data_IF_124032475878
#
_entry.id   IF_124032475878
#
_cell.length_a   1.000
_cell.length_b   1.000
_cell.length_c   1.000
_cell.angle_alpha   90.00
_cell.angle_beta   90.00
_cell.angle_gamma   90.00
#
_symmetry.space_group_name_H-M   'P 1'
#
loop_
_entity.id
_entity.type
_entity.pdbx_description
1 polymer ?
#
# COMPACT_ATOMS: atom_id res chain seq x y z
N UNK A 1 8.01 24.29 -14.93
CA UNK A 1 8.03 22.46 -15.38
C UNK A 1 6.95 21.98 -16.50
N UNK A 2 5.43 22.78 -16.45
CA UNK A 2 5.02 22.82 -17.43
C UNK A 2 5.01 23.25 -19.06
N UNK A 3 6.00 23.68 -19.53
CA UNK A 3 6.51 24.07 -20.78
C UNK A 3 7.79 23.09 -21.46
N UNK A 4 8.04 22.03 -20.74
CA UNK A 4 9.28 21.02 -21.86
C UNK A 4 8.92 20.35 -22.30
N UNK A 5 7.37 19.85 -22.59
CA UNK A 5 6.96 18.69 -22.89
C UNK A 5 5.81 18.92 -23.94
N UNK A 6 5.65 20.25 -24.41
CA UNK A 6 4.59 20.75 -25.71
C UNK A 6 5.26 20.88 -26.90
N UNK A 7 5.96 19.24 -26.75
CA UNK A 7 6.40 18.99 -28.70
C UNK A 7 5.05 18.00 -29.70
N UNK A 8 4.31 18.65 -30.06
CA UNK A 8 3.19 17.76 -30.52
C UNK A 8 3.60 16.80 -32.03
N UNK A 9 5.08 16.58 -31.44
CA UNK A 9 5.26 16.00 -33.25
C UNK A 9 6.39 14.66 -32.57
N UNK A 10 5.96 13.65 -33.25
CA UNK A 10 6.75 12.12 -33.43
C UNK A 10 8.23 12.21 -32.58
N UNK A 11 8.78 12.32 -31.39
CA UNK A 11 10.61 12.12 -31.10
C UNK A 11 10.95 11.33 -32.40
N UNK A 12 12.58 11.85 -32.46
CA UNK A 12 13.11 10.78 -33.13
C UNK A 12 13.45 9.82 -32.64
N UNK A 13 13.31 9.56 -31.37
CA UNK A 13 13.56 8.83 -30.46
C UNK A 13 12.89 8.01 -29.38
N UNK A 14 13.01 6.54 -29.37
CA UNK A 14 11.86 5.35 -29.20
C UNK A 14 12.24 5.01 -28.08
N UNK A 15 11.94 4.99 -26.99
CA UNK A 15 11.99 4.30 -25.40
C UNK A 15 10.97 3.13 -25.48
N UNK A 16 12.13 2.17 -25.08
CA UNK A 16 11.53 0.97 -24.77
C UNK A 16 11.66 -0.28 -23.68
N UNK A 17 10.49 -0.32 -23.03
CA UNK A 17 10.27 -0.71 -21.80
C UNK A 17 10.00 -2.19 -21.41
N UNK A 18 9.77 -2.63 -21.03
CA UNK A 18 9.78 -4.28 -20.49
C UNK A 18 8.57 -4.46 -19.63
N UNK A 19 7.57 -5.27 -19.49
CA UNK A 19 6.39 -5.50 -18.35
C UNK A 19 6.72 -5.93 -16.95
N UNK A 20 7.15 -5.39 -15.79
CA UNK A 20 7.17 -5.69 -14.65
C UNK A 20 7.36 -7.07 -13.97
N UNK A 21 6.01 -7.39 -14.62
CA UNK A 21 5.82 -8.86 -13.97
C UNK A 21 6.08 -9.82 -15.48
N UNK A 22 5.65 -9.74 -16.72
CA UNK A 22 5.74 -10.40 -17.70
C UNK A 22 6.50 -10.36 -19.02
N UNK A 23 7.86 -10.68 -18.76
CA UNK A 23 9.06 -9.79 -19.13
C UNK A 23 9.02 -10.31 -20.69
N UNK A 24 8.04 -11.28 -21.13
CA UNK A 24 7.80 -11.44 -22.43
C UNK A 24 6.73 -9.94 -23.61
N UNK A 25 6.29 -9.13 -22.00
CA UNK A 25 5.70 -7.98 -22.37
C UNK A 25 6.49 -6.42 -23.00
N UNK A 26 6.88 -6.31 -24.15
CA UNK A 26 7.33 -4.76 -24.05
C UNK A 26 6.48 -4.21 -24.58
N UNK A 27 6.78 -2.65 -24.71
CA UNK A 27 6.10 -1.49 -25.10
C UNK A 27 7.32 -0.51 -25.74
N UNK A 28 7.13 0.28 -26.25
CA UNK A 28 7.71 1.06 -27.17
C UNK A 28 6.71 2.60 -27.43
N UNK A 29 7.50 3.51 -26.98
CA UNK A 29 6.74 4.72 -27.06
C UNK A 29 7.44 5.97 -27.54
N UNK A 30 7.38 6.90 -28.03
CA UNK A 30 8.27 8.19 -28.33
C UNK A 30 7.51 9.55 -27.94
N UNK A 31 7.79 9.50 -26.69
CA UNK A 31 6.73 10.07 -25.86
C UNK A 31 7.24 10.47 -25.02
N UNK A 32 8.36 12.10 -24.04
CA UNK A 32 8.71 12.29 -22.49
C UNK A 32 8.40 11.60 -21.52
N UNK A 33 6.79 11.98 -21.95
CA UNK A 33 5.70 11.67 -20.66
C UNK A 33 5.80 9.94 -20.20
N UNK A 34 5.77 9.09 -21.53
CA UNK A 34 5.77 7.67 -21.73
C UNK A 34 7.19 7.34 -20.96
N UNK A 35 8.35 7.62 -21.36
CA UNK A 35 9.63 7.42 -20.58
C UNK A 35 9.28 7.93 -19.26
N UNK A 36 9.33 9.64 -18.58
CA UNK A 36 9.19 9.64 -17.30
C UNK A 36 8.15 9.04 -16.53
N UNK A 37 6.90 8.30 -16.91
CA UNK A 37 5.86 7.50 -16.51
C UNK A 37 6.84 6.18 -16.32
N UNK A 38 7.46 5.68 -16.22
CA UNK A 38 8.35 4.21 -16.61
C UNK A 38 9.36 4.54 -15.59
N UNK A 39 9.84 5.43 -15.99
CA UNK A 39 11.35 5.70 -14.97
C UNK A 39 10.76 6.16 -13.45
N UNK A 40 9.46 6.89 -13.28
CA UNK A 40 9.20 7.28 -12.05
C UNK A 40 8.53 5.69 -11.20
N UNK A 41 7.59 5.08 -12.09
CA UNK A 41 7.57 3.37 -11.83
C UNK A 41 8.48 2.68 -11.00
N UNK A 42 9.61 3.00 -11.34
CA UNK A 42 10.77 2.06 -11.19
C UNK A 42 11.89 2.68 -9.73
N UNK A 43 11.32 4.32 -9.52
CA UNK A 43 11.53 5.28 -8.35
C UNK A 43 10.28 4.49 -7.45
N UNK A 44 8.88 4.35 -7.64
CA UNK A 44 8.08 3.92 -6.46
C UNK A 44 8.66 2.20 -6.55
N UNK A 45 9.37 1.67 -7.16
CA UNK A 45 9.47 0.27 -6.91
C UNK A 45 10.55 0.32 -6.34
N UNK A 46 11.91 0.92 -6.13
CA UNK A 46 13.15 1.05 -5.20
C UNK A 46 12.78 1.82 -3.75
N UNK A 47 11.37 3.08 -3.75
CA UNK A 47 11.46 3.51 -2.68
C UNK A 47 10.62 2.44 -1.86
N UNK A 48 9.69 1.30 -2.20
CA UNK A 48 9.22 0.34 -1.60
C UNK A 48 9.98 -0.50 -1.13
N UNK A 49 10.42 -0.73 -2.25
CA UNK A 49 12.18 -1.83 -1.66
C UNK A 49 12.72 -1.33 -0.50
N UNK A 50 12.99 0.03 -0.57
CA UNK A 50 13.46 0.69 0.59
C UNK A 50 12.99 0.60 1.63
N UNK A 51 11.84 0.89 1.78
CA UNK A 51 10.67 0.35 2.96
C UNK A 51 10.93 -0.85 3.70
N UNK A 52 11.32 -1.93 3.06
CA UNK A 52 10.91 -3.20 3.28
C UNK A 52 12.74 -3.64 3.81
N UNK A 53 13.53 -2.80 3.60
CA UNK A 53 14.88 -3.26 4.12
C UNK A 53 15.03 -2.13 5.02
N UNK A 54 14.33 -1.49 5.94
CA UNK A 54 14.40 -0.93 7.03
C UNK A 54 13.75 -1.38 8.26
N UNK A 55 14.71 -1.66 9.19
CA UNK A 55 14.73 -2.08 10.58
C UNK A 55 13.37 -1.96 11.20
N UNK A 56 12.32 -2.51 11.18
CA UNK A 56 11.29 -2.48 11.87
C UNK A 56 10.94 -3.00 13.17
N UNK A 57 12.17 -3.59 14.08
CA UNK A 57 12.42 -4.07 15.06
C UNK A 57 13.08 -2.43 16.33
N UNK A 58 13.14 -1.40 15.32
CA UNK A 58 13.51 -0.01 16.02
C UNK A 58 11.92 0.80 15.66
N UNK A 59 11.39 1.69 16.23
CA UNK A 59 10.95 3.21 16.48
C UNK A 59 11.18 3.95 15.15
N UNK A 60 12.76 4.08 14.88
CA UNK A 60 13.18 4.92 13.71
C UNK A 60 13.00 3.96 12.67
N UNK A 61 13.60 3.08 12.39
CA UNK A 61 12.96 2.28 10.89
C UNK A 61 11.41 1.65 10.94
N UNK A 62 10.41 1.61 11.52
CA UNK A 62 9.00 2.12 11.54
C UNK A 62 9.02 3.28 11.15
N UNK A 63 9.32 4.49 11.73
CA UNK A 63 9.10 5.72 10.87
C UNK A 63 9.84 5.55 9.75
N UNK A 64 10.83 5.53 9.29
CA UNK A 64 11.34 5.51 7.90
C UNK A 64 10.89 4.58 7.00
N UNK A 65 10.14 3.20 7.63
CA UNK A 65 9.39 2.42 6.50
C UNK A 65 7.68 3.04 6.33
N UNK A 66 7.60 3.74 6.95
CA UNK A 66 5.97 4.21 7.13
C UNK A 66 6.05 5.64 5.79
N UNK A 67 7.93 6.06 6.30
CA UNK A 67 8.00 7.36 5.21
C UNK A 67 8.06 6.91 3.64
N UNK A 68 8.52 5.56 3.44
CA UNK A 68 8.73 5.61 2.47
C UNK A 68 7.50 5.19 1.49
N UNK A 69 6.94 3.84 2.32
CA UNK A 69 5.41 3.41 1.44
C UNK A 69 4.88 4.76 1.36
N UNK A 70 4.41 5.84 1.96
CA UNK A 70 3.57 6.83 1.98
C UNK A 70 4.18 7.21 0.57
N UNK A 71 5.83 8.20 0.27
CA UNK A 71 6.37 7.80 -0.88
C UNK A 71 6.20 7.34 -2.21
N UNK A 72 6.15 5.79 -2.21
CA UNK A 72 6.02 5.14 -2.88
C UNK A 72 4.69 5.13 -3.71
N UNK A 73 3.70 5.89 -2.39
CA UNK A 73 2.40 6.08 -2.80
C UNK A 73 2.24 6.79 -3.64
N UNK A 74 2.37 8.05 -3.45
CA UNK A 74 2.37 9.38 -4.07
C UNK A 74 3.09 9.40 -5.30
N UNK A 75 4.58 8.51 -5.64
CA UNK A 75 4.98 8.57 -6.80
C UNK A 75 3.95 7.67 -7.56
N UNK A 76 3.50 6.79 -7.20
CA UNK A 76 2.74 5.70 -8.02
C UNK A 76 0.75 6.79 -8.85
N UNK A 77 1.04 7.48 -7.67
CA UNK A 77 -0.15 8.35 -8.60
C UNK A 77 0.35 9.20 -8.68
N UNK A 78 1.31 9.69 -8.72
CA UNK A 78 1.94 10.64 -10.11
C UNK A 78 2.61 10.21 -11.61
N UNK A 79 2.34 8.59 -11.93
CA UNK A 79 2.78 7.72 -12.91
C UNK A 79 1.38 7.65 -12.95
N UNK A 80 -0.09 7.31 -12.17
CA UNK A 80 -1.46 7.09 -12.55
C UNK A 80 -1.73 8.43 -13.64
N UNK A 81 -1.27 9.59 -12.53
CA UNK A 81 -1.83 10.85 -13.81
C UNK A 81 -1.15 11.04 -14.81
N UNK A 82 0.26 10.46 -15.10
CA UNK A 82 1.03 10.41 -16.47
C UNK A 82 0.48 9.02 -17.57
N UNK A 83 -0.12 8.37 -17.22
CA UNK A 83 -0.71 7.42 -17.71
C UNK A 83 -2.06 8.44 -18.24
N UNK A 84 -2.66 8.29 -17.68
CA UNK A 84 -4.49 9.15 -17.80
C UNK A 84 -4.12 10.00 -18.74
N UNK A 85 -2.78 11.09 -18.84
CA UNK A 85 -2.90 12.44 -19.28
C UNK A 85 -2.17 12.44 -20.92
N UNK A 86 -1.28 10.86 -20.98
CA UNK A 86 -0.20 10.34 -21.55
C UNK A 86 -1.23 9.68 -22.97
N UNK A 87 -2.47 9.42 -22.69
CA UNK A 87 -3.46 8.75 -23.18
C UNK A 87 -3.09 7.84 -24.05
N UNK A 88 -1.73 6.64 -23.78
CA UNK A 88 -1.12 5.79 -24.65
C UNK A 88 -1.73 4.73 -25.41
N UNK A 89 -1.84 4.42 -26.60
CA UNK A 89 -2.55 3.49 -27.45
C UNK A 89 -2.49 1.71 -26.68
N UNK A 90 -1.12 2.13 -26.71
CA UNK A 90 -0.20 0.48 -26.39
C UNK A 90 0.55 0.96 -25.09
N UNK A 91 0.00 0.41 -23.90
CA UNK A 91 0.48 0.00 -22.53
C UNK A 91 0.92 -1.61 -22.36
N UNK A 92 2.04 -1.56 -21.45
CA UNK A 92 2.19 -2.53 -21.19
C UNK A 92 1.16 -2.68 -19.46
N UNK A 93 0.84 -4.09 -18.78
CA UNK A 93 -0.16 -4.33 -18.06
C UNK A 93 0.01 -3.62 -16.79
N UNK A 94 1.37 -3.28 -16.28
CA UNK A 94 1.66 -3.29 -15.60
C UNK A 94 1.77 -1.46 -15.18
N UNK A 95 1.65 -0.72 -16.18
CA UNK A 95 1.55 0.51 -16.49
C UNK A 95 -0.58 1.55 -16.60
N UNK A 96 -1.28 -0.17 -16.34
CA UNK A 96 -2.67 -0.04 -16.45
C UNK A 96 -3.35 0.93 -15.33
N UNK A 97 -4.62 1.29 -15.32
CA UNK A 97 -4.75 1.89 -14.12
C UNK A 97 -5.17 1.91 -13.04
N UNK A 98 -5.94 0.53 -13.05
CA UNK A 98 -6.03 -0.23 -12.25
C UNK A 98 -4.73 -1.03 -11.28
N UNK A 99 -3.64 -1.65 -12.11
CA UNK A 99 -2.81 -1.82 -11.20
C UNK A 99 -1.99 -1.13 -10.38
N UNK A 100 -1.54 0.17 -11.12
CA UNK A 100 -1.53 1.41 -10.06
C UNK A 100 -2.15 1.89 -9.38
N UNK A 101 -3.61 1.50 -9.12
CA UNK A 101 -4.42 2.39 -8.19
C UNK A 101 -4.26 1.12 -6.85
N UNK A 102 -4.17 -0.28 -7.26
CA UNK A 102 -3.86 -1.44 -6.46
C UNK A 102 -2.48 -0.81 -5.64
N UNK A 103 -1.63 -0.96 -6.49
CA UNK A 103 0.02 -0.93 -5.68
C UNK A 103 -0.23 0.37 -5.00
N UNK A 104 -0.93 1.54 -5.17
CA UNK A 104 -0.81 2.50 -4.51
C UNK A 104 -1.59 2.12 -3.20
N UNK A 105 -2.42 1.82 -2.94
CA UNK A 105 -3.01 1.04 -2.31
C UNK A 105 -3.06 0.27 -1.16
N UNK A 106 -1.97 -0.77 -1.40
CA UNK A 106 -1.33 -1.61 -1.16
C UNK A 106 0.19 -0.75 -0.26
N UNK A 107 0.80 -0.06 -1.23
CA UNK A 107 1.78 0.17 -0.01
C UNK A 107 1.15 1.82 0.84
N UNK A 108 0.17 2.48 0.59
CA UNK A 108 -1.00 3.02 2.13
C UNK A 108 -1.06 1.89 3.32
N UNK A 109 -1.37 0.77 2.54
CA UNK A 109 -2.10 -0.46 3.75
C UNK A 109 -0.27 -0.70 4.35
N UNK A 110 0.60 -0.61 3.51
CA UNK A 110 1.73 -1.20 4.30
C UNK A 110 2.50 -0.10 5.31
N UNK A 111 2.35 1.12 4.61
CA UNK A 111 2.28 2.62 5.57
C UNK A 111 2.11 2.56 7.23
N UNK A 112 0.30 2.05 6.91
CA UNK A 112 -0.42 1.94 7.93
C UNK A 112 0.04 1.06 8.70
N UNK A 113 0.43 -0.16 8.29
CA UNK A 113 0.82 -1.23 9.08
C UNK A 113 2.13 -0.83 10.39
N UNK A 114 2.85 0.08 9.64
CA UNK A 114 4.17 0.30 9.96
C UNK A 114 3.42 1.47 11.31
N UNK A 115 2.91 2.33 11.31
CA UNK A 115 2.36 3.06 12.36
C UNK A 115 1.61 2.50 13.27
N UNK A 116 0.45 1.19 13.27
CA UNK A 116 0.21 0.31 13.86
C UNK A 116 0.96 -0.28 14.56
N UNK A 117 2.26 -1.02 14.27
CA UNK A 117 3.71 -1.60 14.60
C UNK A 117 3.67 -0.47 15.91
N UNK A 118 4.29 1.03 15.39
CA UNK A 118 4.72 1.95 16.57
C UNK A 118 3.69 1.86 17.68
N UNK A 119 2.21 1.85 17.13
CA UNK A 119 1.32 2.02 18.24
C UNK A 119 1.41 1.40 19.47
N UNK A 120 1.41 -0.31 18.93
CA UNK A 120 1.26 -1.30 20.03
C UNK A 120 2.76 -0.76 20.64
N UNK A 121 3.88 -0.83 20.39
CA UNK A 121 4.88 -0.77 20.66
C UNK A 121 4.92 0.37 21.80
N UNK A 122 4.72 1.11 21.39
CA UNK A 122 4.48 2.86 22.00
C UNK A 122 2.77 2.52 23.42
N UNK A 123 2.69 1.54 23.13
CA UNK A 123 1.53 1.13 24.57
C UNK A 123 0.79 2.23 24.43
N UNK A 124 -0.08 2.51 23.41
CA UNK A 124 -0.95 3.25 22.86
C UNK A 124 -2.16 2.89 24.04
N UNK A 125 -3.24 3.44 24.24
CA UNK A 125 -4.80 2.80 24.94
C UNK A 125 -5.11 2.11 23.20
N UNK A 126 -5.76 0.79 23.45
CA UNK A 126 -6.70 -0.19 22.92
C UNK A 126 -7.59 0.54 22.15
N UNK A 127 -8.73 1.24 22.13
CA UNK A 127 -9.49 2.17 21.92
C UNK A 127 -8.91 3.19 20.68
N UNK A 128 -7.42 3.21 20.88
CA UNK A 128 -7.08 4.21 19.49
C UNK A 128 -6.26 3.16 18.42
N UNK A 129 -5.58 2.15 19.14
CA UNK A 129 -4.75 0.89 18.92
C UNK A 129 -6.02 0.79 17.47
N UNK A 130 -7.57 0.52 18.30
CA UNK A 130 -8.58 -0.04 17.02
C UNK A 130 -8.93 0.26 16.24
N UNK A 131 -8.76 2.13 16.54
CA UNK A 131 -9.24 2.55 15.25
C UNK A 131 -8.05 2.64 13.89
N UNK A 132 -6.27 2.46 14.70
CA UNK A 132 -5.65 2.53 13.66
C UNK A 132 -5.77 1.30 12.64
N UNK A 133 -6.08 0.35 13.76
CA UNK A 133 -5.57 -1.37 12.75
C UNK A 133 -7.21 -1.31 11.98
N UNK A 134 -8.54 -0.67 12.52
CA UNK A 134 -9.14 -0.79 11.43
C UNK A 134 -9.24 -0.12 9.89
N UNK A 135 -8.40 0.60 10.04
CA UNK A 135 -7.92 1.52 8.93
C UNK A 135 -7.10 0.25 8.32
N UNK A 136 -6.18 -0.44 8.46
CA UNK A 136 -5.29 -1.09 8.21
C UNK A 136 -6.01 -2.09 7.54
N UNK A 137 -6.86 -3.02 7.74
CA UNK A 137 -7.75 -3.75 7.43
C UNK A 137 -8.86 -2.85 6.38
N UNK A 138 -9.09 -1.80 6.54
CA UNK A 138 -9.76 -1.25 4.93
C UNK A 138 -8.62 -1.03 3.98
N UNK A 139 -7.32 -0.78 4.26
CA UNK A 139 -6.26 -0.26 3.01
C UNK A 139 -6.45 -1.85 2.96
N UNK A 140 -6.37 -2.58 2.93
CA UNK A 140 -5.90 -4.33 3.11
C UNK A 140 -6.85 -4.52 1.85
N UNK A 141 -8.37 -4.50 2.69
CA UNK A 141 -9.55 -4.74 1.88
C UNK A 141 -9.90 -4.00 0.52
N UNK A 142 -9.20 -2.62 0.45
CA UNK A 142 -9.86 -1.91 -0.79
C UNK A 142 -8.19 -2.32 -1.56
N UNK A 143 -7.03 -2.59 -1.20
CA UNK A 143 -6.03 -3.31 -1.76
C UNK A 143 -6.47 -4.78 -2.80
N UNK A 144 -6.71 -5.45 -2.22
CA UNK A 144 -7.41 -6.44 -2.57
C UNK A 144 -8.25 -6.57 -3.90
N UNK A 145 -9.59 -5.76 -3.38
CA UNK A 145 -10.86 -5.66 -3.98
C UNK A 145 -9.77 -5.34 -5.73
N UNK A 146 -9.34 -4.32 -5.38
CA UNK A 146 -8.29 -3.25 -7.03
C UNK A 146 -7.52 -4.42 -7.40
N UNK A 147 -6.63 -5.60 -6.70
CA UNK A 147 -5.96 -6.27 -7.11
C UNK A 147 -6.69 -7.55 -7.93
N UNK A 148 -7.47 -7.93 -7.62
CA UNK A 148 -8.49 -8.58 -8.02
C UNK A 148 -9.37 -7.65 -9.51
N UNK A 149 -9.30 -6.65 -9.28
CA UNK A 149 -9.62 -6.49 -11.02
C UNK A 149 -8.30 -5.71 -11.57
N UNK A 150 -7.55 -5.97 -11.12
CA UNK A 150 -5.82 -5.58 -12.00
C UNK A 150 -5.35 -6.59 -12.78
N UNK A 151 -5.43 -6.66 -13.95
CA UNK A 151 -4.71 -7.61 -14.93
C UNK A 151 -3.22 -7.40 -14.74
N UNK A 152 -2.98 -8.32 -13.54
CA UNK A 152 -1.30 -8.75 -14.08
C UNK A 152 -0.51 -9.65 -14.25
N UNK A 153 0.31 -9.50 -15.23
CA UNK A 153 1.16 -10.37 -16.29
C UNK A 153 1.62 -11.39 -15.84
N UNK A 154 1.94 -12.40 -16.22
CA UNK A 154 3.04 -13.93 -15.46
C UNK A 154 2.75 -14.27 -14.42
N UNK A 155 3.52 -14.57 -13.32
CA UNK A 155 3.07 -15.50 -12.18
C UNK A 155 3.05 -14.74 -11.26
N UNK A 156 3.75 -13.21 -10.72
CA UNK A 156 3.43 -12.79 -9.71
C UNK A 156 2.20 -12.30 -9.03
N UNK A 157 1.50 -12.34 -10.02
CA UNK A 157 0.06 -11.63 -9.40
C UNK A 157 -0.46 -12.14 -8.35
N UNK A 158 -0.07 -13.74 -8.26
CA UNK A 158 -0.51 -14.59 -6.99
C UNK A 158 -0.46 -14.32 -5.53
N UNK A 159 1.07 -14.13 -5.86
CA UNK A 159 1.98 -14.04 -4.76
C UNK A 159 1.68 -13.12 -3.84
N UNK A 160 1.33 -11.60 -4.53
CA UNK A 160 0.78 -10.46 -3.64
C UNK A 160 -0.80 -10.41 -3.52
N UNK A 161 -1.65 -11.37 -4.02
CA UNK A 161 -2.87 -11.64 -3.68
C UNK A 161 -3.40 -12.31 -2.53
N UNK A 162 -2.06 -13.47 -2.60
CA UNK A 162 -2.25 -13.88 -1.33
C UNK A 162 -1.72 -13.01 -0.04
N UNK A 163 -0.23 -12.61 -0.21
CA UNK A 163 0.13 -11.49 0.55
C UNK A 163 -0.96 -10.76 1.20
N UNK A 164 -1.64 -9.87 0.17
CA UNK A 164 -2.34 -8.87 1.01
C UNK A 164 -3.45 -9.64 1.86
N UNK A 165 -4.17 -11.14 1.11
CA UNK A 165 -5.25 -11.61 1.95
C UNK A 165 -5.26 -11.92 3.09
N UNK A 166 -3.85 -12.42 3.52
CA UNK A 166 -3.80 -13.43 4.94
C UNK A 166 -3.51 -11.71 5.59
N UNK A 167 -2.96 -10.72 5.73
CA UNK A 167 -2.63 -9.47 6.07
C UNK A 167 -3.99 -8.78 6.60
N UNK A 168 -4.94 -8.73 5.63
CA UNK A 168 -6.69 -8.21 5.47
C UNK A 168 -7.26 -8.95 7.04
N UNK A 169 -6.72 -10.68 6.66
CA UNK A 169 -7.72 -11.59 7.59
C UNK A 169 -7.21 -11.33 9.05
N UNK A 170 -5.69 -10.81 9.31
CA UNK A 170 -5.50 -10.69 10.51
C UNK A 170 -5.68 -9.05 10.73
N UNK A 171 -5.77 -8.00 10.33
CA UNK A 171 -6.00 -6.78 10.59
C UNK A 171 -7.82 -6.94 10.98
N UNK A 172 -8.93 -7.93 9.88
CA UNK A 172 -9.86 -7.55 9.78
C UNK A 172 -10.19 -8.13 11.72
N UNK A 173 -9.17 -9.46 12.19
CA UNK A 173 -9.29 -9.70 13.50
C UNK A 173 -8.87 -9.00 14.42
N UNK A 174 -7.81 -8.23 14.64
CA UNK A 174 -7.08 -7.51 15.39
C UNK A 174 -7.72 -6.41 16.18
N UNK A 175 -8.35 -5.52 14.96
CA UNK A 175 -9.51 -4.18 15.06
C UNK A 175 -10.51 -4.33 15.92
N UNK A 176 -10.80 -6.17 16.12
CA UNK A 176 -11.79 -6.28 16.84
C UNK A 176 -11.14 -7.21 18.27
N UNK A 177 -9.75 -7.64 18.43
CA UNK A 177 -9.10 -7.39 19.57
C UNK A 177 -9.04 -6.68 20.25
N UNK A 178 -8.60 -5.53 20.29
CA UNK A 178 -8.34 -4.21 20.62
C UNK A 178 -10.07 -3.34 20.84
N UNK A 179 -10.65 -3.16 20.16
CA UNK A 179 -12.17 -2.46 20.37
C UNK A 179 -13.15 -3.26 21.55
N UNK A 180 -13.09 -4.80 21.71
CA UNK A 180 -13.16 -5.55 22.76
C UNK A 180 -12.98 -4.85 24.22
N UNK A 181 -11.73 -4.05 24.46
CA UNK A 181 -11.36 -3.24 25.63
C UNK A 181 -12.23 -2.42 26.21
N UNK A 182 -13.30 -1.38 24.94
CA UNK A 182 -14.38 -0.42 25.35
C UNK A 182 -15.20 -1.28 25.80
N UNK A 183 -15.48 -2.59 25.58
CA UNK A 183 -16.40 -3.40 26.22
C UNK A 183 -16.37 -4.13 27.39
N UNK A 184 -15.31 -4.36 27.88
CA UNK A 184 -14.39 -4.63 29.15
C UNK A 184 -14.64 -3.55 30.26
N UNK A 185 -14.38 -2.44 29.75
CA UNK A 185 -14.20 -1.28 30.56
C UNK A 185 -15.62 -0.56 30.80
N UNK A 186 -16.59 -1.23 29.37
CA UNK A 186 -18.16 -0.38 29.98
C UNK A 186 -19.12 -1.71 30.80
N UNK A 187 -18.21 -2.91 31.42
CA UNK A 187 -18.64 -4.36 31.80
C UNK A 187 -19.95 -5.01 30.95
N UNK A 188 -19.56 -4.88 29.31
CA UNK A 188 -20.52 -5.63 28.74
C UNK A 188 -20.24 -6.77 27.87
N UNK A 189 -19.53 -7.64 29.36
CA UNK A 189 -19.17 -8.72 28.57
C UNK A 189 -19.43 -9.97 27.97
N UNK A 190 -20.78 -9.86 27.39
CA UNK A 190 -21.28 -10.91 26.22
C UNK A 190 -20.63 -9.97 24.78
N UNK A 191 -20.53 -8.61 25.07
CA UNK A 191 -20.05 -8.33 23.25
C UNK A 191 -18.94 -7.70 23.56
N UNK A 192 -18.29 -8.12 24.22
CA UNK A 192 -16.56 -8.02 24.60
C UNK A 192 -15.84 -9.55 23.91
N UNK A 193 -16.99 -10.95 24.64
CA UNK A 193 -16.91 -11.86 24.10
C UNK A 193 -17.04 -12.45 22.86
N UNK A 194 -18.18 -11.59 22.02
CA UNK A 194 -18.71 -11.72 21.01
C UNK A 194 -17.39 -11.11 19.38
N UNK A 195 -17.16 -9.38 20.20
CA UNK A 195 -15.88 -9.12 19.26
C UNK A 195 -14.21 -9.98 19.44
N UNK A 196 -13.81 -10.62 20.38
CA UNK A 196 -13.22 -11.46 20.59
C UNK A 196 -13.42 -13.28 20.29
N UNK A 197 -14.31 -13.20 20.20
CA UNK A 197 -14.38 -14.76 19.12
C UNK A 197 -14.11 -14.43 17.73
N UNK A 198 -14.93 -13.35 17.32
CA UNK A 198 -14.98 -12.89 15.54
C UNK A 198 -12.94 -13.20 15.43
N UNK A 199 -12.79 -12.09 16.47
CA UNK A 199 -11.20 -11.94 16.58
C UNK A 199 -10.45 -13.55 16.59
N UNK A 200 -10.49 -13.56 17.24
CA UNK A 200 -9.90 -15.52 17.07
C UNK A 200 -9.87 -16.06 15.70
N UNK A 201 -11.32 -15.96 15.11
CA UNK A 201 -11.29 -16.48 13.99
C UNK A 201 -10.87 -16.33 13.05
N UNK A 202 -10.67 -14.87 12.74
CA UNK A 202 -10.60 -14.00 11.74
C UNK A 202 -8.78 -14.56 11.92
N UNK A 203 -7.89 -14.37 12.88
CA UNK A 203 -6.68 -14.38 12.73
C UNK A 203 -5.97 -15.79 12.61
N UNK A 204 -7.17 -16.92 13.43
CA UNK A 204 -6.53 -18.63 12.71
C UNK A 204 -6.71 -18.70 11.00
N UNK A 205 -7.70 -17.57 10.66
CA UNK A 205 -7.51 -17.69 8.88
C UNK A 205 -6.69 -17.51 8.37
N UNK A 206 -6.14 -16.12 8.78
CA UNK A 206 -4.65 -15.76 8.47
C UNK A 206 -3.60 -16.52 8.62
N UNK A 207 -3.80 -17.35 9.82
CA UNK A 207 -2.83 -18.71 10.13
C UNK A 207 -2.89 -19.56 8.81
N UNK A 208 -3.91 -19.53 8.66
CA UNK A 208 -3.87 -21.00 7.60
C UNK A 208 -3.29 -20.37 6.52
N UNK A 209 -3.76 -19.02 5.62
CA UNK A 209 -3.48 -18.57 4.54
C UNK A 209 -2.19 -18.32 4.07
N UNK A 210 -1.41 -18.24 5.60
CA UNK A 210 0.10 -17.59 5.57
C UNK A 210 1.21 -18.81 5.47
N UNK A 211 0.81 -20.48 5.33
CA UNK A 211 1.75 -21.29 5.61
C UNK A 211 2.62 -21.60 4.61
N UNK A 212 2.45 -20.80 3.31
CA UNK A 212 3.53 -20.99 2.41
C UNK A 212 4.63 -19.76 2.83
N UNK A 213 4.03 -18.40 3.47
CA UNK A 213 5.19 -17.43 3.42
C UNK A 213 6.37 -17.89 4.74
N UNK A 214 7.58 -17.32 5.00
CA UNK A 214 8.83 -17.27 5.02
C UNK A 214 8.65 -17.72 6.86
N UNK A 215 9.20 -18.45 7.71
CA UNK A 215 8.85 -19.04 9.20
C UNK A 215 8.83 -17.89 9.85
N UNK A 216 9.53 -16.63 9.93
CA UNK A 216 9.70 -16.03 10.83
C UNK A 216 8.46 -14.98 10.59
N UNK A 217 7.53 -14.68 9.37
CA UNK A 217 6.44 -14.11 9.44
C UNK A 217 5.33 -14.45 9.79
N UNK A 218 5.53 -16.34 9.69
CA UNK A 218 4.19 -17.27 10.04
C UNK A 218 4.39 -17.10 12.15
N UNK A 219 5.62 -17.25 12.22
CA UNK A 219 5.46 -17.13 13.57
C UNK A 219 5.34 -15.19 14.31
N UNK A 220 5.02 -14.28 13.46
CA UNK A 220 4.36 -13.44 13.99
C UNK A 220 2.66 -13.52 14.03
N UNK A 221 1.94 -14.22 13.34
CA UNK A 221 0.69 -14.03 12.86
C UNK A 221 0.16 -15.61 14.16
N UNK A 222 1.02 -16.53 14.23
CA UNK A 222 1.07 -17.64 15.22
C UNK A 222 0.30 -17.05 16.57
N UNK A 223 1.48 -16.28 16.99
CA UNK A 223 1.71 -15.37 18.09
C UNK A 223 0.70 -14.40 18.12
N UNK A 224 0.49 -13.33 17.75
CA UNK A 224 -1.10 -12.58 17.01
C UNK A 224 -1.93 -13.37 17.60
N UNK A 225 -2.08 -14.64 17.09
CA UNK A 225 -3.57 -15.81 17.31
C UNK A 225 -3.48 -16.24 18.99
N UNK A 226 -2.37 -16.86 19.18
CA UNK A 226 -2.10 -17.10 20.88
C UNK A 226 -2.91 -16.09 21.54
N UNK A 227 -2.10 -15.07 21.80
CA UNK A 227 -2.40 -13.71 22.36
C UNK A 227 -3.70 -13.60 22.44
N UNK A 228 -4.84 -13.51 21.23
CA UNK A 228 -6.30 -12.85 20.68
C UNK A 228 -7.02 -14.46 21.27
N UNK A 229 -6.51 -15.56 21.22
CA UNK A 229 -7.38 -16.91 21.43
C UNK A 229 -7.19 -16.58 23.06
N UNK A 230 -6.15 -16.64 23.95
CA UNK A 230 -6.19 -16.21 25.50
C UNK A 230 -6.89 -15.81 26.38
N UNK A 231 -6.61 -14.13 25.18
CA UNK A 231 -7.85 -13.38 25.77
C UNK A 231 -9.19 -13.47 25.90
N UNK A 232 -9.68 -14.38 24.77
CA UNK A 232 -11.08 -14.59 24.14
C UNK A 232 -11.30 -16.32 25.75
N UNK A 233 -10.51 -16.45 26.07
CA UNK A 233 -10.45 -17.72 26.67
C UNK A 233 -10.75 -17.15 27.76
N UNK A 234 -10.17 -16.38 28.52
CA UNK A 234 -10.24 -15.68 29.87
C UNK A 234 -11.75 -15.21 29.87
N UNK A 235 -12.18 -13.77 29.22
CA UNK A 235 -13.36 -13.48 28.88
C UNK A 235 -14.59 -14.63 28.74
N UNK A 236 -14.20 -15.70 27.96
CA UNK A 236 -15.02 -16.80 27.76
C UNK A 236 -15.46 -17.74 29.58
N UNK A 237 -14.67 -17.62 29.85
CA UNK A 237 -14.30 -18.09 31.25
C UNK A 237 -15.20 -17.05 32.40
N UNK A 238 -15.06 -16.04 32.59
CA UNK A 238 -15.24 -15.01 33.10
C UNK A 238 -16.53 -15.08 32.85
N UNK A 239 -17.30 -15.09 31.56
CA UNK A 239 -18.67 -15.05 31.44
C UNK A 239 -19.50 -16.24 31.63
N UNK A 240 -19.03 -17.23 31.56
CA UNK A 240 -19.32 -18.45 31.65
C UNK A 240 -19.54 -18.71 33.22
N UNK A 241 -19.01 -18.42 34.30
CA UNK A 241 -18.77 -18.72 35.55
C UNK A 241 -19.59 -17.30 36.66
N UNK A 242 -19.43 -16.41 36.26
CA UNK A 242 -19.67 -14.80 37.12
C UNK A 242 -20.98 -13.99 36.20
N UNK A 243 -20.61 -13.74 34.95
CA UNK A 243 -21.39 -12.30 34.36
C UNK A 243 -22.95 -13.24 34.08
N UNK A 244 -22.57 -14.62 33.57
CA UNK A 244 -23.49 -15.10 32.32
C UNK A 244 -24.57 -14.27 31.29
N UNK A 245 -23.59 -13.12 30.85
CA UNK A 245 -24.04 -12.56 29.75
C UNK A 245 -24.57 -13.14 28.33
N UNK A 246 -25.62 -12.97 27.77
CA UNK A 246 -25.64 -13.49 26.43
C UNK A 246 -24.88 -12.84 25.11
N UNK A 247 -24.26 -13.48 24.84
CA UNK A 247 -23.37 -13.40 23.29
C UNK A 247 -24.11 -12.92 21.63
N UNK A 248 -24.31 -11.54 22.14
CA UNK A 248 -24.49 -11.41 20.60
C UNK A 248 -23.75 -11.61 19.51
N UNK A 249 -24.72 -11.87 18.11
CA UNK A 249 -23.77 -11.90 16.84
C UNK A 249 -23.06 -10.34 16.55
N UNK A 250 -21.62 -10.49 16.33
CA UNK A 250 -20.99 -9.43 16.34
C UNK A 250 -21.12 -8.69 15.22
N UNK A 251 -22.21 -9.01 14.24
CA UNK A 251 -22.71 -8.45 13.42
C UNK A 251 -23.63 -7.10 13.71
N UNK A 252 -24.33 -7.58 14.90
CA UNK A 252 -25.00 -6.46 15.60
C UNK A 252 -24.29 -5.14 16.28
N UNK A 253 -22.75 -5.36 16.39
CA UNK A 253 -22.01 -4.60 16.90
C UNK A 253 -22.12 -3.12 15.94
N UNK A 254 -22.11 -1.97 16.66
CA UNK A 254 -21.22 -1.07 16.33
C UNK A 254 -20.07 -1.37 15.26
N UNK A 255 -19.97 -0.57 13.80
CA UNK A 255 -18.88 -0.75 13.38
C UNK A 255 -17.61 0.02 14.18
N UNK A 256 -16.41 -0.38 13.21
CA UNK A 256 -15.32 0.23 14.03
C UNK A 256 -14.95 1.49 13.33
N UNK A 257 -15.17 2.52 13.82
CA UNK A 257 -14.26 3.94 13.01
C UNK A 257 -12.86 3.94 12.62
N UNK A 258 -12.66 4.39 11.81
CA UNK A 258 -11.23 4.19 10.97
C UNK A 258 -10.60 5.22 11.09
N UNK A 259 -9.53 5.36 11.67
CA UNK A 259 -8.40 6.59 11.80
C UNK A 259 -7.19 5.97 10.82
N UNK A 260 -7.25 7.31 9.47
CA UNK A 260 -6.39 7.20 8.30
C UNK A 260 -5.10 8.26 9.39
N UNK A 261 -4.10 7.07 8.91
CA UNK A 261 -2.68 8.18 9.81
C UNK A 261 -1.83 8.28 8.64
N UNK A 262 -2.01 7.81 7.47
CA UNK A 262 -1.04 7.76 6.21
C UNK A 262 -1.69 8.32 4.96
N UNK A 263 -1.01 8.74 3.86
CA UNK A 263 -1.78 9.40 2.74
C UNK A 263 -0.65 9.43 1.67
N UNK A 264 -0.77 9.39 0.67
CA UNK A 264 -0.14 9.57 -0.61
C UNK A 264 0.64 10.66 0.14
N UNK A 265 2.15 10.70 -0.34
CA UNK A 265 2.96 11.84 -0.41
C UNK A 265 4.15 11.94 -1.82
N UNK A 266 3.12 13.06 -2.45
CA UNK A 266 3.72 13.42 -4.06
C UNK A 266 5.04 13.72 -3.94
N UNK A 267 5.90 13.07 -4.92
CA UNK A 267 7.11 14.11 -5.64
C UNK A 267 7.84 15.49 -5.59
N UNK A 268 6.27 16.29 -5.82
CA UNK A 268 6.38 17.76 -6.01
C UNK A 268 6.64 18.23 -4.27
N UNK A 269 6.45 17.39 -3.57
CA UNK A 269 6.06 17.78 -2.22
C UNK A 269 7.62 17.11 -1.15
N UNK A 270 8.55 16.51 -2.06
CA UNK A 270 9.86 15.68 -1.89
C UNK A 270 10.77 16.91 -2.79
N UNK A 271 10.53 17.03 -3.47
CA UNK A 271 11.16 18.12 -4.31
C UNK A 271 11.17 19.49 -4.42
N UNK A 272 12.00 19.59 -3.29
CA UNK A 272 12.42 21.15 -3.39
C UNK A 272 13.17 21.43 -4.77
N UNK A 273 12.50 21.75 -5.51
CA UNK A 273 12.75 21.81 -7.40
C UNK A 273 13.37 23.05 -6.93
N UNK A 274 15.20 23.02 -6.84
CA UNK A 274 15.75 23.96 -7.11
C UNK A 274 15.42 24.93 -8.62
N UNK A 275 15.14 25.99 -8.62
CA UNK A 275 15.18 26.94 -10.04
C UNK A 275 15.80 26.71 -10.57
N UNK A 276 15.48 25.86 -11.90
CA UNK A 276 16.32 25.79 -13.33
C UNK A 276 17.15 26.35 -13.58
N UNK A 277 18.45 25.98 -13.90
CA UNK A 277 19.99 26.87 -14.16
C UNK A 277 19.09 27.47 -15.39
N UNK A 278 18.94 28.96 -15.61
CA UNK A 278 18.45 29.79 -16.79
C UNK A 278 19.42 29.21 -17.85
N UNK A 279 18.88 28.51 -19.51
CA UNK A 279 19.62 28.19 -20.02
C UNK A 279 21.18 28.63 -20.28
N UNK A 280 22.12 28.22 -20.20
CA UNK A 280 23.17 28.99 -20.42
C UNK A 280 24.13 28.62 -21.83
N UNK A 281 22.55 28.03 -22.56
CA UNK A 281 23.42 28.09 -24.33
C UNK A 281 22.15 28.45 -24.91
N UNK A 282 22.10 29.58 -25.51
CA UNK A 282 21.17 30.01 -26.53
C UNK A 282 21.71 29.17 -27.99
N UNK A 283 21.82 28.30 -28.29
CA UNK A 283 22.19 28.05 -29.19
C UNK A 283 21.45 29.19 -30.35
N UNK A 284 22.51 29.73 -30.89
CA UNK A 284 22.42 30.11 -31.94
C UNK A 284 22.10 29.90 -33.51
N UNK A 285 20.42 30.01 -33.65
CA UNK A 285 20.70 29.00 -34.79
C UNK A 285 21.47 29.39 -36.23
N UNK A 286 22.16 28.22 -36.62
CA UNK A 286 22.69 27.90 -37.46
C UNK A 286 22.42 29.06 -38.71
N UNK A 287 23.41 29.55 -39.11
CA UNK A 287 23.35 30.31 -40.24
C UNK A 287 22.97 29.26 -41.36
N UNK A 288 21.79 29.28 -42.52
CA UNK A 288 21.20 28.85 -43.39
C UNK A 288 23.08 28.60 -44.75
N UNK A 289 22.73 27.31 -44.70
CA UNK A 289 24.17 26.84 -45.84
C UNK A 289 24.08 27.81 -47.32
N UNK A 290 25.08 28.39 -47.48
CA UNK A 290 24.59 29.57 -48.68
C UNK A 290 23.93 28.45 -50.25
N UNK A 291 23.13 28.66 -50.60
CA UNK A 291 23.09 27.89 -51.84
C UNK A 291 23.89 27.93 -52.99
N UNK A 292 24.43 26.49 -53.23
CA UNK A 292 25.29 26.26 -54.27
C UNK A 292 24.91 26.90 -55.78
N UNK A 293 24.92 27.65 -56.28
CA UNK A 293 24.43 28.24 -57.47
C UNK A 293 24.73 27.39 -58.22
N UNK A 294 24.47 26.65 -59.01
CA UNK A 294 24.98 25.84 -60.12
C UNK A 294 25.03 26.97 -61.52
N UNK A 295 26.54 26.82 -61.97
CA UNK A 295 26.79 27.29 -63.05
C UNK A 295 26.79 26.16 -64.20
#
# INVERSE_FOLDING_TARGET
>A
AAELFRGGGSLPISFRWQDSFDKDVVCAGSDFGYEAACALFNVAAATSFMATSEDRGSEEGMKKACTYFQEAAGILDAVKELVKRGAWPDLTPDMSINLLDALQFLMLAQAQKCFYEKATRAGMKDAIVAKITAECAGLYNDASTRLGHATIGGSGSKDWLEVVEWNKKLFEGMQHHYAASAHEEAHEYGKQLSRLTYATNRVAEAVLLCKKAPKELQEQFVTAHTVVNERRARAKKDNDMVYNEKVPPVETLPTLERKPMVKPVHPADLLEVPPLPEPSIVRQPTPPEPSAVAE
#
